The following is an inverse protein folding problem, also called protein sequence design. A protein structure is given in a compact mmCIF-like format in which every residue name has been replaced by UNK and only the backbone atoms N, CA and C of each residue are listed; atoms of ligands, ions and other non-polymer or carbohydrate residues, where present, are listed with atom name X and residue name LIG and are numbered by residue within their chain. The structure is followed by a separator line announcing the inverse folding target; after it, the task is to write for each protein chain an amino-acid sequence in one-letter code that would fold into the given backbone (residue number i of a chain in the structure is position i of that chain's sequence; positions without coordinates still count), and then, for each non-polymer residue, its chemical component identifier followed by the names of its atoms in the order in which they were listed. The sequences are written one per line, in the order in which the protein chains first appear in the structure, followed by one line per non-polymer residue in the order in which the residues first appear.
data_IF_604276307780
#
_entry.id   IF_604276307780
#
_cell.length_a   1.000
_cell.length_b   1.000
_cell.length_c   1.000
_cell.angle_alpha   90.00
_cell.angle_beta   90.00
_cell.angle_gamma   90.00
#
_symmetry.space_group_name_H-M   'P 1'
#
loop_
_entity.id
_entity.type
_entity.pdbx_description
1 polymer ?
#
# COMPACT_ATOMS: atom_id res chain seq x y z
N UNK A 1 1.68 -22.19 8.26
CA UNK A 1 2.85 -20.91 8.57
C UNK A 1 2.26 -19.54 7.87
N UNK A 2 2.96 -18.93 8.80
CA UNK A 2 1.88 -16.81 8.58
C UNK A 2 2.33 -16.38 7.30
N UNK A 3 1.60 -15.92 6.43
CA UNK A 3 1.85 -15.13 5.27
C UNK A 3 2.94 -14.53 5.56
N UNK A 4 3.91 -14.75 4.27
CA UNK A 4 5.03 -14.30 4.11
C UNK A 4 4.88 -12.79 3.48
N UNK A 5 5.93 -11.90 3.45
CA UNK A 5 6.29 -10.35 2.86
C UNK A 5 5.61 -10.70 1.49
N UNK A 6 6.40 -11.72 0.71
CA UNK A 6 6.13 -11.95 -0.48
C UNK A 6 4.89 -12.12 -1.13
N UNK A 7 4.12 -12.93 -0.29
CA UNK A 7 2.56 -13.56 -0.52
C UNK A 7 1.81 -12.26 -0.59
N UNK A 8 2.14 -11.34 0.68
CA UNK A 8 1.48 -9.86 0.79
C UNK A 8 1.85 -8.75 -0.73
N UNK A 9 2.86 -8.95 -0.99
CA UNK A 9 3.86 -7.93 -2.23
C UNK A 9 2.47 -8.35 -3.01
N UNK A 10 2.49 -9.71 -3.54
CA UNK A 10 1.75 -10.48 -4.55
C UNK A 10 0.22 -9.97 -4.66
N UNK A 11 0.16 -10.33 -3.46
CA UNK A 11 -1.45 -10.43 -3.32
C UNK A 11 -1.98 -8.91 -3.68
N UNK A 12 -1.63 -7.97 -3.21
CA UNK A 12 -1.66 -6.21 -3.07
C UNK A 12 -1.37 -6.54 -4.23
N UNK A 13 -0.23 -6.70 -5.51
CA UNK A 13 -0.68 -6.15 -6.96
C UNK A 13 -1.37 -7.00 -8.02
N UNK A 14 -2.12 -8.16 -7.01
CA UNK A 14 -3.18 -9.24 -8.21
C UNK A 14 -4.54 -8.06 -7.63
N UNK A 15 -4.87 -7.83 -6.44
CA UNK A 15 -5.83 -7.40 -5.73
C UNK A 15 -6.09 -5.71 -6.40
N UNK A 16 -5.02 -5.18 -6.83
CA UNK A 16 -5.34 -3.81 -7.74
C UNK A 16 -5.13 -3.65 -8.94
N UNK A 17 -5.30 -5.26 -9.43
CA UNK A 17 -5.30 -5.39 -11.51
C UNK A 17 -6.62 -5.79 -11.27
N UNK A 18 -6.49 -6.57 -10.24
CA UNK A 18 -8.39 -7.28 -10.07
C UNK A 18 -9.56 -6.18 -10.02
N UNK A 19 -8.83 -5.08 -9.11
CA UNK A 19 -10.04 -3.75 -8.94
C UNK A 19 -9.97 -3.07 -10.31
N UNK A 20 -9.08 -2.54 -10.66
CA UNK A 20 -8.80 -2.13 -12.08
C UNK A 20 -9.00 -2.80 -13.40
N UNK A 21 -9.55 -4.00 -13.88
CA UNK A 21 -10.16 -4.22 -14.42
C UNK A 21 -11.36 -4.75 -14.39
N UNK A 22 -12.13 -5.24 -12.97
CA UNK A 22 -13.67 -5.18 -12.88
C UNK A 22 -13.76 -3.60 -12.70
N UNK A 23 -13.24 -2.72 -12.25
CA UNK A 23 -13.98 -1.29 -12.42
C UNK A 23 -14.04 -0.68 -14.27
N UNK A 24 -13.16 -1.00 -15.00
CA UNK A 24 -12.90 -1.27 -16.43
C UNK A 24 -13.91 -1.63 -16.56
N UNK A 25 -14.65 -3.04 -16.42
CA UNK A 25 -15.22 -3.73 -17.03
C UNK A 25 -16.79 -2.98 -16.85
N UNK A 26 -17.30 -2.61 -15.44
CA UNK A 26 -18.36 -1.89 -15.12
C UNK A 26 -18.32 -0.49 -15.64
N UNK A 27 -17.11 0.13 -15.85
CA UNK A 27 -17.62 1.99 -16.24
C UNK A 27 -17.39 1.58 -17.85
N UNK A 28 -17.12 0.51 -18.41
CA UNK A 28 -16.93 0.72 -20.20
C UNK A 28 -15.51 1.48 -20.35
N UNK A 29 -14.65 1.49 -19.70
CA UNK A 29 -13.34 1.60 -20.05
C UNK A 29 -12.37 2.96 -19.18
N UNK A 30 -13.11 3.28 -17.90
CA UNK A 30 -12.40 3.62 -16.79
C UNK A 30 -11.56 3.05 -15.99
N UNK A 31 -10.38 3.52 -15.71
CA UNK A 31 -9.60 2.94 -14.34
C UNK A 31 -9.86 3.79 -13.57
N UNK A 32 -9.43 2.46 -12.13
CA UNK A 32 -9.85 3.32 -10.90
C UNK A 32 -9.33 4.70 -10.56
N UNK A 33 -7.77 5.09 -11.10
CA UNK A 33 -7.33 6.00 -11.33
C UNK A 33 -8.39 7.26 -11.92
N UNK A 34 -9.48 7.18 -12.42
CA UNK A 34 -10.18 8.31 -13.20
C UNK A 34 -11.09 8.95 -12.44
N UNK A 35 -11.52 7.38 -11.32
CA UNK A 35 -12.86 7.93 -10.51
C UNK A 35 -12.74 8.07 -9.36
N UNK A 36 -11.47 7.35 -8.66
CA UNK A 36 -10.50 7.45 -7.28
C UNK A 36 -11.57 5.99 -6.07
N UNK A 37 -12.02 5.29 -6.86
CA UNK A 37 -12.74 4.15 -6.26
C UNK A 37 -11.33 2.89 -5.26
N UNK A 38 -10.95 3.83 -4.48
CA UNK A 38 -10.31 3.20 -2.93
C UNK A 38 -10.48 1.94 -2.51
N UNK A 39 -11.72 2.73 -1.94
CA UNK A 39 -12.06 1.05 -1.36
C UNK A 39 -12.32 -0.30 -1.99
N UNK A 40 -12.80 0.15 -3.76
CA UNK A 40 -13.06 -1.50 -4.57
C UNK A 40 -11.13 -2.05 -4.32
N UNK A 41 -10.83 -1.25 -4.50
CA UNK A 41 -8.87 -1.74 -4.61
C UNK A 41 -8.70 -2.24 -3.18
N UNK A 42 -9.64 -1.65 -2.33
CA UNK A 42 -8.93 -2.07 -0.82
C UNK A 42 -9.88 -2.93 -0.50
N UNK A 43 -10.84 -3.32 -0.91
CA UNK A 43 -11.56 -5.10 -0.67
C UNK A 43 -11.32 -5.93 -1.73
N UNK A 44 -10.38 -6.04 -3.03
CA UNK A 44 -9.92 -6.71 -3.79
C UNK A 44 -8.56 -7.10 -3.26
N UNK A 45 -7.53 -5.96 -2.55
CA UNK A 45 -6.67 -6.45 -2.02
C UNK A 45 -6.86 -7.33 -0.83
N UNK A 46 -7.66 -6.80 0.20
CA UNK A 46 -8.28 -8.16 1.09
C UNK A 46 -9.07 -9.21 0.60
N UNK A 47 -10.00 -9.42 -0.34
CA UNK A 47 -9.75 -10.86 -1.08
C UNK A 47 -8.72 -11.62 -0.98
N UNK A 48 -7.61 -11.25 -2.21
CA UNK A 48 -6.69 -11.78 -2.27
C UNK A 48 -5.87 -12.34 -1.39
N UNK A 49 -5.44 -11.27 -0.30
CA UNK A 49 -4.44 -11.50 1.03
C UNK A 49 -5.31 -12.93 1.92
N UNK A 50 -6.99 -12.51 1.99
CA UNK A 50 -7.35 -13.49 2.36
C UNK A 50 -7.01 -15.32 1.85
N UNK A 51 -7.28 -15.00 0.64
CA UNK A 51 -6.75 -16.48 -0.06
C UNK A 51 -5.47 -17.26 0.17
N UNK A 52 -4.51 -16.22 0.38
CA UNK A 52 -3.40 -16.88 1.13
C UNK A 52 -3.11 -16.61 2.21
N UNK A 53 -4.10 -16.13 3.27
CA UNK A 53 -3.61 -16.38 4.98
C UNK A 53 -4.11 -18.01 4.82
N UNK A 54 -3.26 -17.95 6.43
CA UNK A 54 -3.30 -19.40 7.02
C UNK A 54 -4.85 -19.24 7.83
N UNK A 55 -5.62 -20.29 7.98
CA UNK A 55 -6.75 -20.13 8.63
C UNK A 55 -7.17 -19.73 9.74
N UNK A 56 -6.04 -19.26 10.35
CA UNK A 56 -5.90 -19.23 12.19
C UNK A 56 -5.69 -17.27 11.72
N UNK A 57 -5.09 -17.11 10.90
CA UNK A 57 -4.76 -15.74 10.74
C UNK A 57 -6.14 -14.89 10.14
N UNK A 58 -6.26 -13.49 10.37
CA UNK A 58 -7.44 -12.79 10.29
C UNK A 58 -6.94 -11.21 9.72
N UNK A 59 -7.95 -10.94 8.96
CA UNK A 59 -7.56 -9.46 8.25
C UNK A 59 -8.91 -8.68 8.85
N UNK A 60 -8.63 -7.34 9.23
CA UNK A 60 -9.72 -6.43 9.12
C UNK A 60 -9.82 -5.18 8.08
N UNK A 61 -10.30 -4.57 7.75
CA UNK A 61 -10.68 -3.52 7.10
C UNK A 61 -10.85 -2.17 8.18
N UNK A 62 -10.16 -0.90 7.81
CA UNK A 62 -10.54 0.13 8.40
C UNK A 62 -10.40 0.37 10.00
N UNK A 63 -9.35 -0.20 10.41
CA UNK A 63 -9.04 -0.36 11.57
C UNK A 63 -8.55 0.91 12.38
N UNK A 64 -9.47 1.34 13.37
CA UNK A 64 -8.66 2.68 14.58
C UNK A 64 -7.38 2.19 14.99
N UNK A 65 -6.42 3.36 14.92
CA UNK A 65 -5.12 3.01 15.82
C UNK A 65 -5.27 2.12 17.14
N UNK A 66 -5.84 3.21 17.83
CA UNK A 66 -6.44 2.81 18.97
C UNK A 66 -6.86 1.17 18.77
N UNK A 67 -7.29 0.53 18.03
CA UNK A 67 -7.23 -0.61 18.09
C UNK A 67 -6.20 -1.85 17.77
N UNK A 68 -5.56 -1.07 16.74
CA UNK A 68 -4.26 -1.83 16.71
C UNK A 68 -3.15 -1.86 18.00
N UNK A 69 -3.49 -0.55 18.64
CA UNK A 69 -2.64 0.30 20.25
C UNK A 69 -2.95 -1.11 20.69
N UNK A 70 -4.12 -0.91 21.11
CA UNK A 70 -4.74 -2.19 22.53
C UNK A 70 -4.35 -3.77 22.09
N UNK A 71 -4.12 -3.99 20.55
CA UNK A 71 -3.79 -5.42 20.28
C UNK A 71 -2.36 -5.74 19.89
N UNK A 72 -1.43 -4.58 20.24
CA UNK A 72 0.06 -4.49 19.85
C UNK A 72 0.58 -5.34 20.46
N UNK A 73 0.29 -5.48 22.34
CA UNK A 73 0.69 -5.97 23.25
C UNK A 73 2.58 -5.00 23.73
N UNK A 74 2.68 -3.85 22.68
CA UNK A 74 3.53 -3.85 22.75
C UNK A 74 3.84 -2.21 23.61
N UNK A 75 5.15 -2.40 24.56
CA UNK A 75 5.26 -1.83 25.80
C UNK A 75 4.69 -0.71 25.51
N UNK A 76 4.09 0.19 26.41
CA UNK A 76 3.58 1.99 26.70
C UNK A 76 4.94 2.51 26.71
N UNK A 77 5.41 3.60 25.78
CA UNK A 77 5.95 4.47 25.66
C UNK A 77 4.99 5.60 26.66
N UNK A 78 6.32 6.28 27.50
CA UNK A 78 5.44 7.19 28.38
C UNK A 78 6.11 8.87 27.78
N UNK A 79 5.28 9.70 27.92
CA UNK A 79 5.11 11.05 27.57
C UNK A 79 4.06 11.17 26.13
N UNK A 80 3.89 11.99 25.96
CA UNK A 80 3.23 12.91 24.36
C UNK A 80 3.13 11.87 23.38
N UNK A 81 2.06 11.61 22.82
CA UNK A 81 1.98 10.37 21.50
C UNK A 81 2.22 11.58 20.23
N UNK A 82 3.15 10.97 19.68
CA UNK A 82 3.21 11.76 18.10
C UNK A 82 1.76 11.84 17.20
N UNK A 83 1.83 13.04 16.62
CA UNK A 83 0.39 13.25 15.93
C UNK A 83 0.19 12.22 14.96
N UNK A 84 1.43 11.89 14.44
CA UNK A 84 0.79 10.53 13.43
C UNK A 84 0.29 9.28 13.84
N UNK A 85 0.57 8.86 15.41
CA UNK A 85 -0.60 7.96 15.96
C UNK A 85 -1.77 8.30 16.75
N UNK A 86 -1.82 9.22 15.95
CA UNK A 86 -4.11 10.14 16.28
C UNK A 86 -4.80 8.73 16.64
N UNK A 87 -5.66 8.71 17.54
CA UNK A 87 -6.18 7.25 17.92
C UNK A 87 -7.54 7.61 16.87
N UNK A 88 -7.92 8.09 16.55
CA UNK A 88 -8.66 8.91 15.29
C UNK A 88 -8.77 8.25 14.02
N UNK A 89 -7.20 8.18 13.83
CA UNK A 89 -6.75 7.53 12.26
C UNK A 89 -6.73 6.12 12.02
N UNK A 90 -7.69 5.81 11.05
CA UNK A 90 -7.40 4.37 10.76
C UNK A 90 -6.56 4.10 9.85
N UNK A 91 -6.56 2.71 9.83
CA UNK A 91 -5.86 1.95 8.42
C UNK A 91 -6.58 1.35 7.63
N UNK A 92 -6.32 1.44 6.56
CA UNK A 92 -7.08 0.67 5.29
C UNK A 92 -7.43 -0.50 5.68
N UNK A 93 -6.41 -1.64 6.03
CA UNK A 93 -6.04 -3.20 6.08
C UNK A 93 -5.36 -2.96 7.13
N UNK A 94 -5.87 -4.47 8.18
CA UNK A 94 -4.70 -4.41 9.12
C UNK A 94 -4.58 -6.20 9.10
N UNK A 95 -3.35 -7.07 9.27
CA UNK A 95 -3.40 -8.14 9.13
C UNK A 95 -3.36 -8.75 10.47
N UNK A 96 -3.63 -9.68 11.20
CA UNK A 96 -3.80 -10.04 12.58
C UNK A 96 -2.97 -11.49 12.50
N UNK A 97 -2.07 -12.24 13.08
CA UNK A 97 -1.63 -13.12 13.66
C UNK A 97 -2.61 -13.83 14.42
N UNK A 98 -2.48 -15.60 14.73
CA UNK A 98 -3.36 -16.20 14.99
C UNK A 98 -3.84 -15.80 16.95
N UNK A 99 -2.76 -14.81 17.44
CA UNK A 99 -2.83 -14.56 18.19
C UNK A 99 -3.53 -13.12 18.37
N UNK A 100 -3.97 -12.51 17.33
CA UNK A 100 -4.56 -11.33 17.19
C UNK A 100 -4.12 -10.52 17.33
N UNK A 101 -2.76 -10.23 17.01
CA UNK A 101 -1.32 -9.40 17.15
C UNK A 101 -1.68 -8.78 15.69
N UNK A 102 -1.39 -7.15 15.61
CA UNK A 102 -1.17 -6.95 14.38
C UNK A 102 0.33 -7.07 13.74
N UNK A 103 0.55 -7.51 12.51
CA UNK A 103 1.66 -8.04 12.02
C UNK A 103 1.67 -6.79 10.89
N UNK A 104 0.96 -6.31 9.90
CA UNK A 104 0.75 -5.41 8.58
C UNK A 104 0.09 -4.45 8.74
N UNK A 105 0.06 -3.72 8.54
CA UNK A 105 -0.65 -2.15 8.10
C UNK A 105 -1.09 -1.86 6.66
N UNK A 106 -1.97 -1.76 5.64
CA UNK A 106 -1.49 -1.18 4.39
C UNK A 106 -2.73 0.19 4.19
N UNK A 107 -1.85 0.68 4.07
CA UNK A 107 -2.79 1.50 3.17
C UNK A 107 -2.83 1.87 1.54
N UNK A 108 -3.60 2.18 1.69
CA UNK A 108 -4.54 2.36 -0.68
C UNK A 108 -4.99 3.46 -0.99
N UNK A 109 -4.13 4.24 -2.11
CA UNK A 109 -4.42 4.99 -2.90
C UNK A 109 -4.66 4.83 -3.92
N UNK A 110 -5.27 5.58 -5.01
CA UNK A 110 -6.31 5.66 -6.29
C UNK A 110 -4.65 6.04 -7.15
N UNK A 111 -3.85 7.48 -6.65
CA UNK A 111 -2.84 7.58 -6.98
C UNK A 111 -1.99 8.36 -6.30
N UNK A 112 -0.60 8.62 -6.73
CA UNK A 112 0.30 9.42 -5.59
C UNK A 112 0.11 10.78 -5.86
N UNK A 113 -1.08 11.52 -4.36
CA UNK A 113 -0.45 12.65 -3.93
C UNK A 113 0.47 13.19 -3.11
N UNK A 114 1.56 13.78 -3.21
CA UNK A 114 2.45 13.94 -2.57
C UNK A 114 2.24 13.96 -0.77
N UNK A 115 1.39 15.29 -0.89
CA UNK A 115 1.09 15.72 1.03
C UNK A 115 0.66 14.38 1.57
N UNK A 116 -0.70 13.97 0.67
CA UNK A 116 -1.50 13.18 0.95
C UNK A 116 -0.64 11.74 1.36
N UNK A 117 -0.03 10.92 0.37
CA UNK A 117 0.82 9.58 0.10
C UNK A 117 2.07 10.10 1.75
N UNK A 118 2.43 11.23 1.61
CA UNK A 118 3.86 11.64 2.60
C UNK A 118 3.08 11.04 4.15
N UNK A 119 2.08 11.95 4.81
CA UNK A 119 1.40 11.85 5.69
C UNK A 119 1.31 10.10 5.61
N UNK A 120 0.72 9.73 5.22
CA UNK A 120 0.40 8.20 5.28
C UNK A 120 1.80 7.30 5.30
N UNK A 121 2.75 7.72 5.03
CA UNK A 121 4.26 7.12 4.82
C UNK A 121 4.51 7.51 6.12
N UNK A 122 4.33 8.73 6.67
CA UNK A 122 4.87 9.18 7.67
C UNK A 122 4.05 8.42 9.29
N UNK A 123 2.53 8.06 8.80
CA UNK A 123 1.84 7.28 10.16
C UNK A 123 2.23 5.88 10.18
N UNK A 124 2.18 5.23 8.77
CA UNK A 124 2.84 3.66 8.62
C UNK A 124 4.18 3.42 9.61
N UNK A 125 5.26 4.44 9.21
CA UNK A 125 6.73 4.39 10.04
C UNK A 125 6.11 4.73 11.67
N UNK A 126 5.85 5.80 11.92
CA UNK A 126 5.27 5.78 13.31
C UNK A 126 4.63 4.16 14.29
N UNK A 127 4.15 3.74 13.07
CA UNK A 127 3.14 2.92 13.98
C UNK A 127 4.42 1.43 13.76
N UNK A 128 5.14 1.18 12.99
CA UNK A 128 6.15 0.06 13.21
C UNK A 128 7.29 0.55 13.74
N UNK A 129 7.90 1.67 14.08
CA UNK A 129 8.37 1.97 14.99
C UNK A 129 8.02 1.79 16.19
N UNK A 130 6.79 1.98 16.28
CA UNK A 130 6.03 1.98 17.97
C UNK A 130 5.87 0.69 18.03
N UNK A 131 5.18 -0.59 17.17
CA UNK A 131 4.32 -1.64 17.71
C UNK A 131 5.22 -2.80 17.23
N UNK A 132 6.61 -2.56 16.58
CA UNK A 132 7.33 -3.95 15.79
C UNK A 132 7.92 -4.75 16.97
N UNK A 133 8.13 -5.59 16.90
CA UNK A 133 9.10 -7.08 17.48
C UNK A 133 10.33 -6.59 18.70
N UNK A 134 10.67 -5.24 17.98
CA UNK A 134 11.71 -4.68 19.28
C UNK A 134 11.34 -4.07 20.04
N UNK A 135 9.96 -3.34 20.62
CA UNK A 135 9.23 -3.15 21.79
C UNK A 135 8.15 -4.04 22.15
N UNK A 136 8.33 -5.34 21.85
CA UNK A 136 7.42 -6.08 22.19
C UNK A 136 6.05 -6.40 21.56
N UNK A 137 5.86 -5.53 20.35
CA UNK A 137 4.98 -5.85 19.30
C UNK A 137 5.37 -6.99 18.03
N UNK A 138 4.61 -7.07 17.12
CA UNK A 138 4.46 -7.70 15.86
C UNK A 138 4.34 -7.01 14.63
N UNK A 139 3.77 -5.89 14.46
CA UNK A 139 3.52 -4.98 13.55
C UNK A 139 5.51 -4.31 12.99
N UNK A 140 5.97 -5.48 12.04
CA UNK A 140 7.38 -5.27 11.65
C UNK A 140 7.20 -4.67 10.20
N UNK A 141 6.09 -4.52 9.53
CA UNK A 141 5.66 -4.56 8.02
C UNK A 141 4.46 -3.48 7.94
N UNK A 142 4.33 -2.77 6.79
CA UNK A 142 3.64 -1.42 6.54
C UNK A 142 3.42 -1.49 5.07
N UNK A 143 2.60 -0.75 4.53
CA UNK A 143 2.70 -0.88 2.96
C UNK A 143 1.74 0.31 2.41
N UNK A 144 2.32 1.70 2.21
CA UNK A 144 1.37 2.15 0.69
C UNK A 144 1.68 1.83 -0.41
N UNK A 145 0.22 1.28 -1.11
CA UNK A 145 -0.04 0.46 -2.36
C UNK A 145 -0.97 1.10 -3.07
N UNK A 146 -1.17 1.53 -4.92
CA UNK A 146 -1.42 2.50 -5.11
C UNK A 146 -1.32 1.58 -6.78
N UNK A 147 -2.48 2.65 -7.55
CA UNK A 147 -2.60 2.39 -9.36
C UNK A 147 -1.72 3.77 -9.55
N UNK A 148 -1.21 3.87 -10.65
CA UNK A 148 -0.09 4.64 -11.46
C UNK A 148 -0.72 4.69 -12.77
N UNK A 149 -1.68 5.77 -13.47
CA UNK A 149 -1.72 5.70 -14.79
C UNK A 149 -1.01 6.79 -15.33
N UNK A 150 -0.39 6.03 -16.66
CA UNK A 150 0.31 7.48 -17.36
C UNK A 150 0.23 7.26 -19.30
N UNK A 151 -0.05 8.14 -19.53
CA UNK A 151 0.11 8.37 -21.25
C UNK A 151 1.70 8.49 -21.59
N UNK A 152 1.90 8.05 -22.71
CA UNK A 152 2.64 8.67 -23.83
C UNK A 152 3.00 9.72 -23.97
N UNK A 153 4.20 10.42 -23.70
CA UNK A 153 4.43 11.90 -24.16
C UNK A 153 4.74 11.76 -25.35
N UNK A 154 5.19 13.14 -26.21
CA UNK A 154 5.83 13.78 -27.44
C UNK A 154 7.67 12.90 -28.13
N UNK A 155 8.04 12.67 -26.23
CA UNK A 155 9.32 12.45 -26.54
C UNK A 155 9.13 10.13 -25.73
N UNK A 156 8.96 10.10 -24.92
CA UNK A 156 8.52 8.97 -24.21
C UNK A 156 7.50 7.95 -24.19
N UNK A 157 7.78 6.29 -24.56
CA UNK A 157 6.56 5.86 -24.02
C UNK A 157 6.08 5.68 -22.38
N UNK A 158 4.88 5.35 -22.23
CA UNK A 158 4.44 5.53 -20.72
C UNK A 158 5.09 4.75 -20.05
N UNK A 159 5.96 3.65 -20.43
CA UNK A 159 7.00 2.95 -19.39
C UNK A 159 8.28 3.72 -18.90
N UNK A 160 8.99 4.74 -19.85
CA UNK A 160 10.08 5.12 -19.72
C UNK A 160 9.18 6.71 -18.51
N UNK A 161 8.32 7.21 -18.86
CA UNK A 161 7.39 8.20 -18.04
C UNK A 161 7.18 7.71 -16.79
N UNK A 162 6.94 6.73 -16.70
CA UNK A 162 6.67 5.99 -15.37
C UNK A 162 7.76 5.24 -14.75
N UNK A 163 9.14 4.97 -15.74
CA UNK A 163 10.18 4.83 -14.74
C UNK A 163 11.19 6.04 -14.54
N UNK A 164 11.04 6.97 -15.13
CA UNK A 164 11.21 8.76 -14.66
C UNK A 164 10.41 8.98 -13.13
N UNK A 165 9.24 8.47 -13.34
CA UNK A 165 8.38 8.86 -12.00
C UNK A 165 8.91 8.40 -11.08
N UNK A 166 8.86 6.57 -11.41
CA UNK A 166 9.83 6.33 -9.85
C UNK A 166 11.39 6.27 -9.96
N UNK A 167 11.30 6.63 -10.67
CA UNK A 167 13.14 7.40 -10.06
C UNK A 167 12.57 8.69 -8.94
N UNK A 168 11.87 9.62 -9.15
CA UNK A 168 11.63 10.37 -8.44
C UNK A 168 11.21 9.91 -7.30
N UNK A 169 10.44 8.99 -7.02
CA UNK A 169 9.63 8.70 -5.66
C UNK A 169 10.91 8.11 -5.16
N UNK A 170 11.45 7.08 -5.44
CA UNK A 170 12.47 6.49 -4.94
C UNK A 170 13.23 7.22 -4.13
N UNK A 171 13.85 8.29 -5.08
CA UNK A 171 14.67 9.31 -4.67
C UNK A 171 14.48 10.14 -2.83
N UNK A 172 13.05 10.29 -3.11
CA UNK A 172 12.60 11.09 -2.10
C UNK A 172 12.09 10.53 -1.00
N UNK A 173 11.11 9.22 -1.03
CA UNK A 173 11.06 7.78 -0.29
C UNK A 173 12.58 7.67 0.79
N UNK A 174 13.83 7.06 -0.18
CA UNK A 174 14.27 7.01 0.69
C UNK A 174 15.20 7.69 1.08
N UNK A 175 15.13 9.16 0.75
CA UNK A 175 15.77 10.48 1.68
C UNK A 175 15.00 10.57 2.50
N UNK A 176 13.70 10.23 2.39
CA UNK A 176 13.16 10.59 3.70
C UNK A 176 12.83 9.88 5.12
N UNK A 177 12.54 8.34 4.43
CA UNK A 177 11.91 7.26 5.28
C UNK A 177 12.94 6.51 5.75
N UNK A 178 13.97 6.36 5.04
CA UNK A 178 15.12 5.40 4.83
C UNK A 178 15.81 5.56 6.41
N UNK A 179 16.19 5.15 7.32
CA UNK A 179 16.99 5.34 8.52
C UNK A 179 17.55 3.16 9.36
N UNK A 180 18.69 3.91 9.64
CA UNK A 180 18.49 2.78 10.57
C UNK A 180 18.02 1.71 11.21
N UNK A 181 16.15 2.21 11.92
CA UNK A 181 15.07 1.13 12.08
C UNK A 181 14.30 0.77 10.77
N UNK A 182 14.73 1.03 9.56
CA UNK A 182 13.45 0.93 8.82
C UNK A 182 14.16 0.73 7.23
N UNK A 183 13.72 -0.56 6.35
CA UNK A 183 13.83 -0.73 5.43
C UNK A 183 12.79 -0.18 4.68
N UNK A 184 12.82 0.70 3.26
CA UNK A 184 12.55 1.00 2.50
C UNK A 184 12.48 -0.62 1.26
N UNK A 185 11.45 -0.69 0.73
CA UNK A 185 11.33 -1.55 -0.49
C UNK A 185 10.33 -0.80 -1.40
N UNK A 186 10.43 -0.75 -2.55
CA UNK A 186 9.34 -0.36 -3.89
C UNK A 186 9.30 -1.35 -4.83
N UNK A 187 8.17 -1.98 -5.29
CA UNK A 187 7.47 -2.79 -5.80
C UNK A 187 7.00 -2.44 -6.81
N UNK A 188 7.02 -2.97 -8.03
CA UNK A 188 5.94 -2.32 -8.97
C UNK A 188 5.47 -3.68 -9.98
N UNK A 189 4.53 -3.10 -10.78
CA UNK A 189 4.22 -4.37 -12.01
C UNK A 189 3.04 -3.52 -12.60
N UNK A 190 3.79 -3.66 -13.91
CA UNK A 190 2.37 -3.26 -15.22
C UNK A 190 1.17 -4.19 -14.72
N UNK A 191 0.04 -3.03 -14.64
CA UNK A 191 -1.54 -3.80 -14.07
C UNK A 191 -2.59 -3.87 -15.65
N UNK A 192 -2.16 -2.40 -16.58
CA UNK A 192 -2.72 -2.82 -17.93
C UNK A 192 -2.47 -1.60 -18.81
N UNK A 193 -2.29 -2.36 -20.19
CA UNK A 193 -2.10 -1.24 -21.21
C UNK A 193 -3.62 -0.96 -21.65
N UNK A 194 -3.48 0.37 -22.20
CA UNK A 194 -5.02 0.49 -22.79
C UNK A 194 -5.06 -0.11 -23.95
N UNK A 195 -6.45 -0.47 -24.21
CA UNK A 195 -6.48 -1.60 -25.68
C UNK A 195 -6.48 -0.81 -26.80
N UNK A 196 -6.10 -1.34 -27.71
CA UNK A 196 -5.36 -0.59 -29.43
C UNK A 196 -6.24 0.23 -30.07
N UNK A 197 -8.01 -0.53 -29.73
CA UNK A 197 -8.68 0.25 -30.30
C UNK A 197 -8.88 2.12 -29.63
N UNK A 198 -8.89 2.43 -28.52
CA UNK A 198 -8.57 3.76 -27.72
C UNK A 198 -7.09 3.97 -27.84
N UNK A 199 -6.32 3.82 -27.95
CA UNK A 199 -4.94 4.50 -28.03
C UNK A 199 -5.32 5.67 -29.26
N UNK A 200 -5.74 5.36 -30.51
CA UNK A 200 -5.98 5.99 -31.44
C UNK A 200 -6.61 7.56 -31.29
N UNK A 201 -7.48 7.08 -30.48
CA UNK A 201 -8.34 8.21 -29.84
C UNK A 201 -7.35 9.16 -28.18
N UNK A 202 -7.42 8.34 -27.36
CA UNK A 202 -6.60 8.78 -26.26
C UNK A 202 -5.23 8.45 -25.82
N UNK A 203 -4.77 8.56 -26.71
CA UNK A 203 -2.96 7.56 -26.86
C UNK A 203 -2.80 6.39 -25.69
N UNK A 204 -1.49 5.85 -25.96
CA UNK A 204 -1.01 4.39 -25.54
C UNK A 204 -0.98 5.15 -24.02
N UNK A 205 -1.85 4.77 -23.15
CA UNK A 205 -1.85 4.70 -21.60
C UNK A 205 -1.31 3.57 -21.29
N UNK A 206 -0.60 3.30 -20.12
CA UNK A 206 -0.48 2.01 -19.03
C UNK A 206 -0.40 2.33 -17.97
N UNK A 207 -0.97 1.48 -17.40
CA UNK A 207 -1.49 1.58 -15.25
C UNK A 207 -0.74 1.10 -14.33
N UNK A 208 0.08 1.16 -13.79
CA UNK A 208 1.44 0.25 -12.73
C UNK A 208 0.90 0.61 -11.53
N UNK A 209 0.48 -0.84 -11.10
CA UNK A 209 0.65 -0.94 -9.38
C UNK A 209 2.24 -0.94 -8.94
N UNK A 210 1.68 -0.07 -7.94
CA UNK A 210 3.17 0.65 -6.90
C UNK A 210 3.02 0.23 -5.61
N UNK A 211 4.12 0.07 -5.14
CA UNK A 211 3.86 -0.39 -3.73
C UNK A 211 4.81 0.00 -2.87
N UNK A 212 4.96 1.05 -1.91
CA UNK A 212 6.16 1.61 -1.13
C UNK A 212 6.14 0.38 0.48
N UNK A 213 6.77 -0.43 0.73
CA UNK A 213 6.86 -1.25 1.96
C UNK A 213 7.98 -0.53 3.14
N UNK A 214 7.50 -0.40 3.89
CA UNK A 214 8.36 -0.27 5.27
C UNK A 214 8.72 -1.50 6.12
N UNK A 215 9.56 -2.01 6.44
CA UNK A 215 10.06 -3.22 6.97
C UNK A 215 10.85 -2.68 7.99
N UNK A 216 10.70 -3.30 9.40
CA UNK A 216 11.82 -2.98 10.45
C UNK A 216 13.45 -3.11 9.75
N UNK A 217 13.97 -2.94 10.01
CA UNK A 217 15.39 -2.83 10.17
C UNK A 217 16.31 -4.34 10.90
N UNK A 218 16.20 -5.10 10.18
CA UNK A 218 16.59 -6.58 11.14
C UNK A 218 17.77 -5.66 12.44
#
# INVERSE_FOLDING_TARGET
MPISERQITNAIHSGICAANEKYEKWSKGCWVTDSGVEGLMTAEIAEAINKKQSKDESLELEVAFKHIRTCSTANIARGRRPTALNENNRADIVLFNCDYQPTCVIEVKRSWDYNNCWLDLQRICALVDRYSSNKQGYLDNGFLAMLIAKREGRINSPEGIFENYLKKVKEYVEYEFNNASRKISIHHKLARTLPNYYQKEYGNWQAWSLIIQISRAE
#
